data_IF_811322114745
#
_entry.id   IF_811322114745
#
_cell.length_a   1.000
_cell.length_b   1.000
_cell.length_c   1.000
_cell.angle_alpha   90.00
_cell.angle_beta   90.00
_cell.angle_gamma   90.00
#
_symmetry.space_group_name_H-M   'P 1'
#
loop_
_entity.id
_entity.type
_entity.pdbx_description
1 polymer ?
#
# COMPACT_ATOMS: atom_id res chain seq x y z
N UNK A 1 -5.45 2.77 15.26
CA UNK A 1 -4.53 3.64 15.81
C UNK A 1 -4.97 4.65 16.69
N UNK A 2 -5.05 4.73 17.69
CA UNK A 2 -5.94 6.06 18.21
C UNK A 2 -5.01 6.96 18.28
N UNK A 3 -5.53 8.37 17.23
CA UNK A 3 -4.73 9.44 17.68
C UNK A 3 -4.88 10.05 18.82
N UNK A 4 -3.60 9.61 19.66
CA UNK A 4 -3.61 10.65 21.13
C UNK A 4 -3.58 12.18 20.24
N UNK A 5 -4.31 12.94 20.83
CA UNK A 5 -4.37 14.39 20.15
C UNK A 5 -2.77 15.04 20.45
N UNK A 6 -1.91 14.89 19.87
CA UNK A 6 -0.71 15.74 20.22
C UNK A 6 -0.97 15.95 18.59
N UNK A 7 -0.94 17.17 18.14
CA UNK A 7 -0.38 17.69 16.53
C UNK A 7 1.23 17.89 16.49
N UNK A 8 1.43 16.54 16.24
CA UNK A 8 2.24 15.87 16.00
C UNK A 8 2.42 16.57 14.11
N UNK A 9 3.72 17.64 13.70
CA UNK A 9 3.63 17.78 12.56
C UNK A 9 3.26 16.35 11.64
N UNK A 10 2.23 16.24 11.14
CA UNK A 10 2.24 15.40 10.17
C UNK A 10 3.70 14.76 8.91
N UNK A 11 3.88 16.30 8.76
CA UNK A 11 5.14 16.18 7.99
C UNK A 11 6.22 15.37 8.45
N UNK A 12 6.56 15.73 10.08
CA UNK A 12 7.67 14.66 10.82
C UNK A 12 6.97 12.86 10.70
N UNK A 13 5.76 12.56 10.84
CA UNK A 13 5.93 11.18 10.74
C UNK A 13 5.91 10.72 9.87
N UNK A 14 5.25 11.32 8.39
CA UNK A 14 5.54 10.86 7.21
C UNK A 14 7.00 10.65 6.66
N UNK A 15 7.48 11.53 7.29
CA UNK A 15 9.13 11.72 6.67
C UNK A 15 9.42 10.16 7.28
N UNK A 16 8.96 10.21 8.47
CA UNK A 16 9.83 9.54 9.45
C UNK A 16 9.65 7.57 8.86
N UNK A 17 8.32 7.58 7.98
CA UNK A 17 7.82 6.15 7.67
C UNK A 17 8.04 6.04 5.78
N UNK A 18 8.63 7.24 5.29
CA UNK A 18 9.26 7.44 4.02
C UNK A 18 10.87 6.99 4.08
N UNK A 19 11.56 7.35 5.45
CA UNK A 19 12.70 7.17 5.96
C UNK A 19 13.06 5.42 5.99
N UNK A 20 12.08 4.94 6.82
CA UNK A 20 11.99 3.38 6.61
C UNK A 20 11.90 2.76 5.41
N UNK A 21 11.41 3.45 4.19
CA UNK A 21 11.68 2.77 3.39
C UNK A 21 13.02 2.53 2.79
N UNK A 22 13.41 3.53 2.92
CA UNK A 22 14.65 4.14 2.39
C UNK A 22 16.53 3.06 3.02
N UNK A 23 15.59 2.70 3.96
CA UNK A 23 16.68 1.83 4.72
C UNK A 23 15.98 0.09 4.50
N UNK A 24 17.44 -0.62 4.21
CA UNK A 24 17.28 -2.25 4.29
C UNK A 24 16.71 -2.61 5.73
N UNK A 25 15.32 -3.20 5.94
CA UNK A 25 15.13 -3.82 7.26
C UNK A 25 14.31 -3.01 7.66
N UNK A 26 13.21 -2.39 7.31
CA UNK A 26 12.05 -1.19 7.69
C UNK A 26 12.79 -0.81 8.94
N UNK A 27 11.73 0.10 9.41
CA UNK A 27 11.74 0.88 10.70
C UNK A 27 12.60 0.41 11.99
N UNK A 28 11.85 -1.37 12.25
CA UNK A 28 12.74 -1.59 13.32
C UNK A 28 14.37 -2.14 13.15
N UNK A 29 14.60 -2.06 11.89
CA UNK A 29 15.93 -2.74 11.43
C UNK A 29 16.86 -1.27 11.78
N UNK A 30 16.36 -0.19 11.57
CA UNK A 30 17.08 1.19 11.72
C UNK A 30 17.34 1.24 12.90
N UNK A 31 16.49 1.40 13.83
CA UNK A 31 16.49 1.22 15.22
C UNK A 31 17.84 0.54 16.12
N UNK A 32 17.58 -0.75 15.29
CA UNK A 32 18.75 -1.80 16.08
C UNK A 32 20.26 -1.52 15.43
N UNK A 33 20.16 -1.11 13.85
CA UNK A 33 21.39 -1.11 13.31
C UNK A 33 22.18 -0.11 13.63
N UNK A 34 21.28 1.56 13.72
CA UNK A 34 21.59 2.80 13.88
C UNK A 34 21.73 2.95 15.37
N UNK A 35 21.03 2.77 16.55
CA UNK A 35 21.08 3.14 17.75
C UNK A 35 21.65 2.21 18.97
N UNK A 36 21.23 1.08 18.11
CA UNK A 36 22.04 -0.44 18.87
C UNK A 36 20.86 -0.60 19.89
N UNK A 37 19.31 -0.36 19.66
CA UNK A 37 18.30 0.16 20.59
C UNK A 37 17.44 -1.27 20.43
N UNK A 38 17.19 -2.19 21.15
CA UNK A 38 16.06 -3.01 21.03
C UNK A 38 14.67 -2.66 21.32
N UNK A 39 14.04 -2.04 20.84
CA UNK A 39 12.38 -2.46 20.90
C UNK A 39 11.44 -2.88 21.40
N UNK A 40 11.21 -2.66 22.54
CA UNK A 40 9.96 -3.50 23.30
C UNK A 40 8.32 -3.19 22.62
N UNK A 41 7.96 -4.01 21.80
CA UNK A 41 6.84 -4.72 21.24
C UNK A 41 5.84 -4.78 22.62
N UNK A 42 5.80 -4.99 23.34
CA UNK A 42 4.53 -6.21 24.46
C UNK A 42 3.40 -5.01 24.75
N UNK A 43 3.74 -3.34 24.37
CA UNK A 43 2.58 -2.66 24.96
C UNK A 43 1.86 -2.46 23.64
N UNK A 44 2.40 -2.62 22.51
CA UNK A 44 1.76 -2.19 21.35
C UNK A 44 0.31 -2.62 20.98
N UNK A 45 -0.39 -3.65 21.33
CA UNK A 45 -1.52 -4.18 21.41
C UNK A 45 -2.68 -3.90 22.62
N UNK A 46 -2.27 -3.61 23.36
CA UNK A 46 -2.95 -3.21 24.99
C UNK A 46 -4.10 -2.15 24.83
N UNK A 47 -4.80 -2.01 25.20
CA UNK A 47 -5.87 -0.88 25.73
C UNK A 47 -5.63 0.04 25.40
N UNK A 48 -5.08 0.93 24.69
CA UNK A 48 -5.11 2.08 25.09
C UNK A 48 -5.35 3.27 25.08
N UNK A 49 -6.74 3.29 25.05
CA UNK A 49 -8.23 4.01 25.17
C UNK A 49 -8.59 3.82 26.97
N UNK A 50 -8.03 2.90 27.66
CA UNK A 50 -8.09 2.65 29.15
C UNK A 50 -6.94 3.77 30.17
N UNK A 51 -7.77 4.52 31.22
CA UNK A 51 -7.34 5.40 32.24
C UNK A 51 -7.48 4.96 33.69
N UNK A 52 -6.31 5.18 33.80
CA UNK A 52 -5.11 5.69 33.70
C UNK A 52 -4.13 4.53 33.27
N UNK A 53 -2.83 5.20 31.77
CA UNK A 53 -2.06 4.72 31.35
C UNK A 53 -1.10 4.04 32.45
N UNK A 54 -0.91 2.39 32.28
CA UNK A 54 -0.15 2.36 32.93
C UNK A 54 1.56 2.26 33.07
N UNK A 55 2.39 2.36 33.66
CA UNK A 55 3.55 2.44 33.57
C UNK A 55 4.33 2.08 32.14
N UNK A 56 4.03 0.71 31.57
CA UNK A 56 4.43 -0.17 30.14
C UNK A 56 4.28 0.99 29.38
N UNK A 57 2.50 0.94 29.37
CA UNK A 57 2.29 2.29 28.41
C UNK A 57 2.93 3.21 27.97
N UNK A 58 3.22 4.06 29.29
CA UNK A 58 3.97 5.45 29.03
C UNK A 58 5.00 5.14 28.83
N UNK A 59 6.00 4.44 29.46
CA UNK A 59 7.30 4.15 28.49
C UNK A 59 7.63 3.78 27.25
N UNK A 60 6.54 2.67 26.83
CA UNK A 60 6.75 2.96 25.35
C UNK A 60 6.37 4.08 24.82
N UNK A 61 5.56 4.81 24.98
CA UNK A 61 4.90 6.15 24.51
C UNK A 61 5.84 7.01 24.60
N UNK A 62 6.53 6.81 25.71
CA UNK A 62 7.92 8.25 25.41
C UNK A 62 8.98 7.25 24.66
N UNK A 63 9.17 6.19 24.92
CA UNK A 63 10.21 5.57 23.79
C UNK A 63 10.24 5.62 22.45
N UNK A 64 8.91 5.60 21.71
CA UNK A 64 8.62 5.99 20.38
C UNK A 64 8.93 7.75 20.02
N UNK A 65 8.90 8.27 21.14
CA UNK A 65 9.31 9.57 20.64
C UNK A 65 10.74 10.09 21.04
N UNK A 66 11.54 9.76 21.85
CA UNK A 66 12.67 9.86 22.01
C UNK A 66 13.73 9.25 21.22
N UNK A 67 13.46 7.68 20.86
CA UNK A 67 14.29 7.21 19.80
C UNK A 67 14.07 7.93 18.49
N UNK A 68 12.81 8.70 18.26
CA UNK A 68 13.00 9.00 16.86
C UNK A 68 14.05 10.49 16.88
N UNK A 69 13.56 11.15 18.11
CA UNK A 69 14.17 12.21 17.91
C UNK A 69 15.65 12.06 17.49
N UNK A 70 15.79 11.19 18.24
CA UNK A 70 17.28 10.73 18.44
C UNK A 70 17.66 9.91 16.95
N UNK A 71 17.48 9.12 16.47
CA UNK A 71 17.27 8.71 14.81
C UNK A 71 17.09 9.62 13.79
N UNK A 72 16.18 10.45 13.70
CA UNK A 72 15.89 11.73 12.72
C UNK A 72 17.06 12.12 12.39
N UNK A 73 17.64 12.96 12.98
CA UNK A 73 18.54 13.70 12.88
C UNK A 73 19.73 12.81 11.88
N UNK A 74 20.38 11.84 12.48
CA UNK A 74 21.21 10.38 11.62
C UNK A 74 20.65 10.43 10.59
N UNK A 75 19.63 9.86 10.50
CA UNK A 75 18.86 9.46 8.86
C UNK A 75 18.96 10.21 8.01
N UNK A 76 18.64 12.06 8.31
CA UNK A 76 18.98 13.15 7.69
C UNK A 76 20.25 13.48 7.22
N UNK A 77 21.21 13.24 7.79
CA UNK A 77 22.29 13.86 7.70
C UNK A 77 23.05 12.50 6.78
N UNK A 78 22.67 11.10 7.32
CA UNK A 78 23.15 10.14 5.95
C UNK A 78 22.41 10.39 4.20
N UNK A 79 21.16 11.14 4.50
CA UNK A 79 20.27 11.19 3.39
C UNK A 79 21.51 12.10 2.18
N UNK A 80 21.73 13.41 3.27
CA UNK A 80 22.19 14.38 2.28
C UNK A 80 23.75 13.85 2.15
N UNK A 81 24.75 13.15 2.99
CA UNK A 81 26.01 12.41 2.20
C UNK A 81 25.73 11.94 1.40
N UNK A 82 24.52 10.70 1.09
CA UNK A 82 24.23 9.98 -0.38
C UNK A 82 23.70 11.02 -1.29
N UNK A 83 23.20 11.90 -0.85
CA UNK A 83 22.60 12.57 -2.60
C UNK A 83 20.76 12.34 -2.45
N UNK A 84 20.31 11.47 -1.57
CA UNK A 84 19.05 11.02 -2.14
C UNK A 84 17.88 11.89 -0.86
N UNK A 85 18.46 13.37 -0.75
CA UNK A 85 17.44 14.07 -0.18
C UNK A 85 16.28 14.31 -0.95
N UNK A 86 16.58 14.69 -2.46
CA UNK A 86 15.33 14.59 -3.19
C UNK A 86 14.32 12.79 -3.74
N UNK A 87 14.78 12.23 -3.59
CA UNK A 87 14.12 11.04 -3.50
C UNK A 87 12.76 10.45 -2.51
N UNK A 88 12.73 11.69 -1.75
CA UNK A 88 11.72 11.84 -0.81
C UNK A 88 10.52 12.20 -1.27
N UNK A 89 11.01 13.33 -1.55
CA UNK A 89 10.33 14.82 -2.43
C UNK A 89 8.97 13.82 -2.77
N UNK A 90 8.74 13.95 -3.70
CA UNK A 90 7.62 12.99 -4.19
C UNK A 90 7.23 12.35 -3.49
N UNK A 91 7.52 11.29 -2.74
CA UNK A 91 6.65 10.78 -1.61
C UNK A 91 6.46 11.31 -0.43
N UNK A 92 7.20 12.25 -0.01
CA UNK A 92 6.29 13.58 1.08
C UNK A 92 5.10 14.20 0.62
N UNK A 93 5.46 14.44 -0.39
CA UNK A 93 4.13 15.26 -0.98
C UNK A 93 3.29 14.68 -1.00
N UNK A 94 3.34 13.28 -1.51
CA UNK A 94 1.67 11.83 -1.47
C UNK A 94 1.28 11.88 0.40
N UNK A 95 2.26 11.99 0.85
CA UNK A 95 1.93 11.31 2.17
C UNK A 95 1.44 12.10 2.92
N UNK A 96 1.55 13.66 2.82
CA UNK A 96 1.12 15.04 3.24
C UNK A 96 -0.06 15.30 2.57
N UNK A 97 -0.62 14.80 1.41
CA UNK A 97 -1.84 15.32 0.87
C UNK A 97 -3.24 14.55 1.77
N UNK A 98 -3.75 15.73 2.14
CA UNK A 98 -5.21 15.67 3.23
C UNK A 98 -6.02 14.47 2.07
N UNK A 99 -5.82 14.77 0.77
CA UNK A 99 -6.78 13.84 -0.21
C UNK A 99 -6.72 11.97 0.22
N UNK A 100 -5.65 11.70 1.00
CA UNK A 100 -4.89 10.35 1.12
C UNK A 100 -5.41 10.04 2.14
N UNK A 101 -6.31 10.93 2.84
CA UNK A 101 -6.54 10.48 4.34
C UNK A 101 -8.08 10.60 4.83
N UNK A 102 -8.94 11.30 3.31
CA UNK A 102 -9.62 11.22 3.34
C UNK A 102 -10.96 9.98 3.20
N UNK A 103 -11.37 9.97 3.84
CA UNK A 103 -12.37 8.58 4.44
C UNK A 103 -13.76 8.94 3.56
N UNK A 104 -13.49 9.26 2.60
CA UNK A 104 -15.19 9.12 2.16
C UNK A 104 -16.19 8.36 2.34
N UNK A 105 -17.24 8.36 2.76
CA UNK A 105 -17.67 6.77 3.10
C UNK A 105 -18.50 6.39 1.69
N UNK A 106 -18.35 6.89 1.09
CA UNK A 106 -19.43 7.24 -0.78
C UNK A 106 -18.25 6.50 -1.83
N UNK A 107 -16.88 6.16 -1.20
CA UNK A 107 -15.92 6.10 -1.82
C UNK A 107 -15.04 4.88 -1.11
N UNK A 108 -15.81 4.18 -0.32
CA UNK A 108 -15.25 3.38 0.62
C UNK A 108 -14.92 1.85 -0.16
N UNK A 109 -16.18 1.62 -1.08
CA UNK A 109 -16.49 0.29 -1.70
C UNK A 109 -15.05 0.47 -2.79
N UNK A 110 -14.53 1.16 -3.45
CA UNK A 110 -13.28 1.45 -4.17
C UNK A 110 -12.38 0.76 -3.84
N UNK A 111 -12.19 0.47 -2.60
CA UNK A 111 -11.04 -0.39 -1.64
C UNK A 111 -11.23 -1.55 -2.06
N UNK A 112 -11.77 -2.18 -2.13
CA UNK A 112 -12.99 -2.99 -1.73
C UNK A 112 -12.56 -4.23 -2.87
N UNK A 113 -12.20 -5.62 -3.53
CA UNK A 113 -11.89 -6.13 -4.37
C UNK A 113 -13.46 -6.29 -4.88
N UNK A 114 -13.50 -6.24 -5.92
CA UNK A 114 -15.25 -6.17 -7.12
C UNK A 114 -15.32 -7.83 -6.79
N UNK A 115 -16.37 -7.84 -6.14
CA UNK A 115 -16.86 -9.38 -6.32
C UNK A 115 -17.48 -9.56 -7.83
N UNK A 116 -17.87 -8.62 -8.40
CA UNK A 116 -18.88 -8.90 -9.92
C UNK A 116 -18.43 -7.42 -10.85
N UNK A 117 -18.98 -7.66 -11.84
CA UNK A 117 -19.19 -6.13 -12.56
C UNK A 117 -20.36 -5.97 -12.99
N UNK A 118 -21.62 -6.61 -12.51
CA UNK A 118 -23.29 -5.99 -12.85
C UNK A 118 -23.14 -4.41 -11.99
N UNK A 119 -23.73 -4.03 -12.39
CA UNK A 119 -23.83 -2.83 -12.19
C UNK A 119 -24.91 -2.91 -10.57
N UNK A 120 -26.05 -3.77 -11.06
CA UNK A 120 -26.56 -3.42 -9.06
C UNK A 120 -25.75 -4.48 -8.21
N UNK A 121 -24.99 -5.42 -8.28
CA UNK A 121 -23.98 -5.79 -7.51
C UNK A 121 -23.36 -4.89 -6.65
N UNK A 122 -22.00 -3.95 -7.55
CA UNK A 122 -21.13 -2.72 -7.47
C UNK A 122 -22.37 -1.57 -6.50
N UNK A 123 -23.72 -1.11 -7.02
CA UNK A 123 -24.21 -0.53 -5.80
C UNK A 123 -24.57 -0.57 -4.74
N UNK A 124 -25.05 -1.91 -4.66
CA UNK A 124 -24.84 -2.92 -3.45
C UNK A 124 -23.89 -2.62 -2.46
N UNK A 125 -22.26 -2.80 -3.30
CA UNK A 125 -21.29 -2.64 -2.79
C UNK A 125 -20.98 -2.02 -1.92
N UNK A 126 -21.47 -0.72 -2.76
CA UNK A 126 -21.14 0.85 -2.57
C UNK A 126 -22.01 1.54 -1.58
N UNK A 127 -23.53 0.73 -1.48
CA UNK A 127 -24.37 1.58 -0.40
C UNK A 127 -23.99 0.65 1.03
N UNK A 128 -23.66 -0.69 0.96
CA UNK A 128 -23.31 -1.08 1.94
C UNK A 128 -21.88 -0.77 2.61
N UNK A 129 -20.61 -0.76 1.64
CA UNK A 129 -19.53 0.07 2.24
C UNK A 129 -19.70 1.18 3.06
N UNK A 130 -20.27 2.39 2.63
CA UNK A 130 -20.70 2.86 2.61
C UNK A 130 -21.69 3.35 4.27
N UNK A 131 -22.43 2.22 4.34
CA UNK A 131 -23.01 1.91 6.15
C UNK A 131 -21.99 1.87 6.79
N UNK A 132 -21.08 0.88 6.28
CA UNK A 132 -20.30 0.06 7.20
C UNK A 132 -19.10 1.58 7.80
N UNK A 133 -18.77 2.37 6.82
CA UNK A 133 -17.42 3.44 7.50
C UNK A 133 -19.14 3.99 8.49
N UNK A 134 -20.00 4.54 7.96
CA UNK A 134 -20.57 5.39 9.31
C UNK A 134 -20.96 4.51 9.85
N UNK A 135 -21.15 3.75 10.48
CA UNK A 135 -21.37 2.72 11.94
C UNK A 135 -20.07 2.28 12.94
N UNK A 136 -18.69 2.41 12.04
CA UNK A 136 -17.64 2.18 12.41
C UNK A 136 -17.00 3.69 12.67
N UNK A 137 -17.75 4.65 12.12
CA UNK A 137 -17.49 6.54 12.93
C UNK A 137 -18.22 6.62 14.27
N UNK A 138 -19.71 5.97 14.15
CA UNK A 138 -20.60 6.36 15.28
C UNK A 138 -19.99 5.43 16.25
N UNK A 139 -19.60 4.36 16.52
CA UNK A 139 -19.34 3.41 17.19
C UNK A 139 -17.95 3.80 17.74
N UNK A 140 -17.07 4.59 17.11
CA UNK A 140 -15.71 4.95 17.42
C UNK A 140 -14.71 3.59 16.79
N UNK A 141 -15.38 2.69 15.95
CA UNK A 141 -14.75 1.14 15.77
C UNK A 141 -13.88 1.43 14.90
N UNK A 142 -12.59 0.34 14.67
CA UNK A 142 -12.27 -0.32 13.53
C UNK A 142 -13.34 -0.97 12.71
N UNK A 143 -13.40 -0.18 10.84
CA UNK A 143 -14.10 -1.03 9.94
C UNK A 143 -14.23 -2.44 10.11
N UNK A 144 -13.32 -3.10 10.19
CA UNK A 144 -12.93 -4.38 10.42
C UNK A 144 -13.81 -5.11 11.49
N UNK A 145 -13.98 -4.24 12.78
CA UNK A 145 -14.79 -5.02 13.79
C UNK A 145 -16.16 -4.29 13.56
N UNK A 146 -16.60 -3.96 12.57
CA UNK A 146 -17.97 -3.71 12.20
C UNK A 146 -18.69 -5.06 10.75
N UNK A 147 -17.72 -5.21 9.57
CA UNK A 147 -17.53 -6.42 9.15
C UNK A 147 -16.54 -6.17 8.42
N UNK A 148 -16.00 -7.45 7.61
CA UNK A 148 -14.52 -7.54 7.00
C UNK A 148 -15.18 -7.05 5.27
N UNK A 149 -14.00 -7.30 4.60
CA UNK A 149 -14.16 -6.70 3.09
C UNK A 149 -14.58 -7.63 2.13
N UNK A 150 -14.32 -9.30 2.72
CA UNK A 150 -14.86 -10.22 1.83
C UNK A 150 -16.38 -10.13 2.75
N UNK A 151 -16.77 -10.22 3.54
CA UNK A 151 -18.77 -9.94 4.00
C UNK A 151 -18.76 -9.30 3.37
N UNK A 152 -18.65 -8.08 3.07
CA UNK A 152 -19.47 -6.97 2.17
C UNK A 152 -19.85 -7.51 0.88
N UNK A 153 -18.28 -7.99 0.24
CA UNK A 153 -18.60 -8.58 -1.39
C UNK A 153 -19.64 -9.83 -1.47
N UNK A 154 -19.75 -10.69 -0.27
CA UNK A 154 -20.71 -11.48 -0.12
C UNK A 154 -21.81 -10.96 -0.25
N UNK A 155 -21.97 -10.35 1.09
CA UNK A 155 -23.21 -9.72 0.68
C UNK A 155 -24.03 -8.44 -0.24
N UNK A 156 -23.16 -8.40 -1.33
CA UNK A 156 -22.88 -7.33 -2.27
C UNK A 156 -23.44 -8.64 -3.52
N UNK A 157 -23.32 -9.53 -3.43
CA UNK A 157 -23.59 -10.46 -4.43
C UNK A 157 -24.64 -11.37 -4.16
N UNK A 158 -24.98 -12.05 -2.89
CA UNK A 158 -26.27 -12.71 -2.47
C UNK A 158 -26.45 -11.89 -1.22
N UNK A 159 -27.84 -11.22 -1.58
CA UNK A 159 -28.28 -10.07 -0.52
C UNK A 159 -28.92 -10.84 0.25
N UNK A 160 -29.40 -10.59 1.32
CA UNK A 160 -30.14 -11.31 2.59
C UNK A 160 -31.44 -10.72 1.98
N UNK A 161 -32.73 -11.59 2.27
CA UNK A 161 -33.91 -11.56 1.62
C UNK A 161 -34.80 -10.59 3.21
N UNK A 162 -34.15 -11.17 4.37
CA UNK A 162 -34.83 -10.62 5.65
C UNK A 162 -33.48 -10.10 6.75
N UNK A 163 -34.28 -9.51 7.17
CA UNK A 163 -33.35 -9.19 8.81
C UNK A 163 -32.95 -10.47 9.08
N UNK A 164 -33.36 -11.48 9.55
CA UNK A 164 -33.10 -12.72 10.08
C UNK A 164 -32.42 -13.57 9.61
N UNK A 165 -32.32 -13.56 8.20
CA UNK A 165 -30.88 -13.83 7.45
C UNK A 165 -29.40 -13.75 7.36
N UNK A 166 -29.54 -12.71 7.75
CA UNK A 166 -28.29 -11.82 8.47
C UNK A 166 -27.56 -12.40 9.79
N UNK A 167 -28.39 -13.63 10.64
CA UNK A 167 -27.60 -14.37 11.05
C UNK A 167 -26.90 -15.16 10.79
N UNK A 168 -27.16 -16.54 9.95
CA UNK A 168 -26.49 -16.74 8.46
C UNK A 168 -25.45 -16.02 7.89
N UNK A 169 -25.20 -14.89 7.86
CA UNK A 169 -23.97 -14.11 7.25
C UNK A 169 -22.75 -14.30 7.69
N UNK A 170 -21.68 -14.99 7.15
CA UNK A 170 -20.73 -15.48 7.91
C UNK A 170 -19.47 -14.00 8.12
N UNK A 171 -19.67 -13.65 9.27
CA UNK A 171 -18.60 -12.68 9.43
C UNK A 171 -19.12 -11.14 9.96
N UNK A 172 -20.75 -11.50 10.40
CA UNK A 172 -21.52 -10.73 11.18
C UNK A 172 -22.02 -11.29 12.41
N UNK A 173 -22.23 -10.44 13.10
CA UNK A 173 -22.75 -10.71 14.36
C UNK A 173 -24.09 -11.51 14.34
N UNK A 174 -24.23 -12.52 14.73
CA UNK A 174 -26.20 -13.32 14.75
C UNK A 174 -27.05 -12.49 15.42
N UNK A 175 -26.33 -11.26 16.39
CA UNK A 175 -27.42 -10.50 16.93
C UNK A 175 -27.96 -9.58 15.90
N UNK A 176 -27.21 -8.84 15.44
CA UNK A 176 -27.42 -8.44 14.37
C UNK A 176 -28.92 -8.40 13.41
N UNK A 177 -29.74 -9.96 13.40
CA UNK A 177 -31.05 -10.33 13.08
C UNK A 177 -31.70 -9.77 13.83
N UNK A 178 -31.81 -9.37 14.66
CA UNK A 178 -32.85 -8.54 15.53
C UNK A 178 -32.76 -7.08 16.47
N UNK A 179 -31.51 -6.54 15.66
CA UNK A 179 -31.17 -5.26 16.53
C UNK A 179 -31.03 -3.98 15.55
N UNK A 180 -31.19 -2.63 15.54
CA UNK A 180 -30.92 -1.99 14.63
C UNK A 180 -29.82 -1.95 13.85
N UNK A 181 -28.31 -2.12 14.02
CA UNK A 181 -27.38 -2.57 12.99
C UNK A 181 -28.07 -3.01 12.15
N UNK A 182 -28.53 -4.71 12.09
CA UNK A 182 -29.21 -5.14 11.14
C UNK A 182 -30.34 -4.46 10.41
N UNK A 183 -30.97 -3.93 10.96
CA UNK A 183 -31.96 -2.99 10.29
C UNK A 183 -31.82 -1.67 9.55
N UNK A 184 -30.47 -0.97 9.53
CA UNK A 184 -29.68 -0.15 8.77
C UNK A 184 -29.35 -0.64 7.49
N UNK A 185 -28.27 -1.82 8.34
CA UNK A 185 -28.20 -2.49 6.86
C UNK A 185 -28.75 -2.97 5.66
N UNK A 186 -30.38 -3.38 6.24
CA UNK A 186 -31.00 -3.98 5.32
C UNK A 186 -31.33 -3.23 4.83
N UNK A 187 -31.93 -1.57 5.58
CA UNK A 187 -32.28 -0.22 4.82
C UNK A 187 -31.28 -0.03 3.40
N UNK A 188 -29.78 0.01 3.80
CA UNK A 188 -28.60 0.06 2.96
C UNK A 188 -28.92 -0.37 1.72
N UNK A 189 -29.15 -1.95 1.60
CA UNK A 189 -29.15 -3.09 0.64
C UNK A 189 -30.65 -2.68 -0.05
N UNK A 190 -31.63 -2.71 0.50
CA UNK A 190 -32.78 -2.24 -0.09
C UNK A 190 -33.01 -1.02 -1.00
N UNK A 191 -32.18 0.05 0.22
CA UNK A 191 -32.25 1.49 -1.05
C UNK A 191 -31.14 1.91 -2.08
N UNK A 192 -30.25 0.62 -2.32
CA UNK A 192 -29.38 0.44 -2.67
C UNK A 192 -30.15 0.63 -4.71
N UNK A 193 -29.14 1.50 -5.74
CA UNK A 193 -29.18 1.53 -6.70
C UNK A 193 -28.19 0.87 -7.50
N UNK A 194 -28.45 0.62 -8.82
CA UNK A 194 -27.40 -0.21 -9.62
C UNK A 194 -26.33 0.86 -9.77
N UNK A 195 -25.15 1.02 -10.04
CA UNK A 195 -24.33 2.02 -10.06
C UNK A 195 -24.01 1.95 -11.13
N UNK A 196 -24.26 4.16 -11.54
CA UNK A 196 -24.08 4.67 -12.84
C UNK A 196 -23.07 4.44 -13.91
N UNK A 197 -23.25 4.75 -14.69
CA UNK A 197 -22.09 3.80 -16.05
C UNK A 197 -20.85 5.04 -15.91
N UNK A 198 -20.97 5.58 -15.51
CA UNK A 198 -19.55 7.16 -15.09
C UNK A 198 -18.95 6.65 -14.46
N UNK A 199 -19.92 6.13 -13.11
CA UNK A 199 -18.82 5.69 -12.04
C UNK A 199 -18.71 4.02 -11.95
N UNK A 200 -18.87 3.17 -13.09
CA UNK A 200 -18.29 2.08 -13.53
C UNK A 200 -16.62 1.90 -13.34
N UNK A 201 -16.06 1.39 -12.50
CA UNK A 201 -15.14 0.81 -12.56
C UNK A 201 -14.18 0.69 -14.20
N UNK A 202 -13.13 1.44 -14.53
CA UNK A 202 -12.74 1.06 -15.48
C UNK A 202 -12.65 -0.80 -15.96
N UNK A 203 -12.71 -1.08 -17.42
CA UNK A 203 -12.09 -2.77 -17.50
C UNK A 203 -10.92 -2.36 -16.99
N UNK A 204 -10.63 -3.47 -16.15
CA UNK A 204 -9.25 -3.20 -16.77
C UNK A 204 -8.68 -4.35 -17.96
N UNK A 205 -8.19 -3.53 -18.73
CA UNK A 205 -8.17 -4.19 -20.04
C UNK A 205 -6.74 -5.37 -19.64
N UNK A 206 -7.41 -6.23 -20.27
CA UNK A 206 -6.70 -7.61 -19.74
C UNK A 206 -5.15 -7.30 -19.98
N UNK A 207 -4.77 -7.27 -18.61
CA UNK A 207 -2.89 -6.85 -18.12
C UNK A 207 -2.12 -7.39 -20.13
N UNK A 208 -1.56 -6.91 -20.79
CA UNK A 208 -1.09 -7.94 -21.65
C UNK A 208 -0.32 -9.13 -21.38
N UNK A 209 -0.68 -10.19 -21.98
CA UNK A 209 -0.55 -11.56 -21.52
C UNK A 209 1.03 -11.48 -21.90
N UNK A 210 1.79 -12.00 -20.81
CA UNK A 210 3.38 -12.04 -21.03
C UNK A 210 3.46 -13.30 -21.63
N UNK A 211 3.62 -13.41 -23.07
CA UNK A 211 3.96 -14.45 -23.77
C UNK A 211 5.44 -15.18 -23.39
N UNK A 212 5.73 -16.36 -23.83
CA UNK A 212 6.79 -16.99 -23.53
C UNK A 212 8.32 -15.84 -23.26
N UNK A 213 8.52 -15.11 -24.45
CA UNK A 213 9.49 -14.00 -24.45
C UNK A 213 9.52 -12.98 -23.52
N UNK A 214 8.60 -12.34 -23.56
CA UNK A 214 7.59 -11.51 -22.34
C UNK A 214 7.97 -11.58 -20.91
N UNK A 215 8.15 -13.48 -20.46
CA UNK A 215 8.65 -13.89 -19.12
C UNK A 215 10.17 -14.03 -19.05
N UNK A 216 11.08 -14.17 -20.12
CA UNK A 216 12.59 -14.29 -20.50
C UNK A 216 13.16 -12.93 -19.95
N UNK A 217 12.02 -11.66 -20.75
CA UNK A 217 12.63 -10.54 -20.70
C UNK A 217 12.50 -9.93 -19.34
N UNK A 218 11.55 -10.45 -18.38
CA UNK A 218 11.14 -9.63 -17.18
C UNK A 218 12.06 -10.26 -16.04
N UNK A 219 12.56 -11.67 -16.54
CA UNK A 219 13.57 -12.51 -15.57
C UNK A 219 14.51 -11.19 -15.45
N UNK A 220 15.30 -11.11 -17.09
CA UNK A 220 16.40 -10.44 -17.34
C UNK A 220 15.99 -8.89 -16.11
N UNK A 221 15.00 -8.14 -16.20
CA UNK A 221 14.39 -7.25 -15.65
C UNK A 221 14.54 -7.32 -13.98
N UNK A 222 14.37 -8.27 -13.84
CA UNK A 222 14.67 -9.35 -12.10
C UNK A 222 15.73 -8.97 -11.63
N UNK A 223 17.18 -9.65 -12.50
CA UNK A 223 18.35 -9.90 -12.53
C UNK A 223 18.87 -7.84 -12.39
N UNK A 224 18.65 -7.53 -13.75
CA UNK A 224 18.63 -5.87 -13.38
C UNK A 224 18.42 -5.31 -11.99
N UNK A 225 17.26 -5.12 -11.88
CA UNK A 225 17.02 -4.87 -10.10
C UNK A 225 17.66 -5.44 -9.64
N UNK A 226 18.09 -6.38 -8.96
CA UNK A 226 19.08 -7.37 -8.50
C UNK A 226 20.35 -6.17 -8.07
N UNK A 227 20.90 -6.11 -9.64
CA UNK A 227 22.02 -5.43 -9.55
C UNK A 227 22.29 -3.46 -9.22
N UNK A 228 20.93 -2.95 -9.69
CA UNK A 228 21.22 -1.76 -9.02
C UNK A 228 20.67 -1.60 -7.39
N UNK A 229 19.64 -2.45 -7.22
CA UNK A 229 19.32 -2.27 -5.80
C UNK A 229 20.57 -2.71 -4.60
N UNK A 230 21.50 -3.35 -5.59
CA UNK A 230 22.96 -3.47 -4.77
C UNK A 230 23.32 -2.52 -5.09
N UNK A 231 23.85 -2.05 -6.28
CA UNK A 231 24.97 -0.68 -6.32
C UNK A 231 24.46 0.66 -5.95
N UNK A 232 23.20 0.78 -5.94
CA UNK A 232 22.24 1.79 -4.93
C UNK A 232 22.29 1.76 -3.62
N UNK A 233 22.58 0.28 -3.12
CA UNK A 233 22.17 0.18 -1.32
C UNK A 233 20.77 0.43 -1.24
N UNK A 234 19.56 0.21 -1.96
CA UNK A 234 18.44 0.48 -1.63
C UNK A 234 17.50 -1.07 -1.75
N UNK A 235 16.98 -1.20 -0.94
CA UNK A 235 16.09 -2.40 -1.31
C UNK A 235 14.98 -2.99 -2.49
N UNK A 236 15.21 -3.79 -2.99
CA UNK A 236 14.79 -3.97 -4.60
C UNK A 236 12.52 -3.11 -4.77
N UNK A 237 12.58 -4.11 -3.75
CA UNK A 237 10.78 -3.59 -3.54
C UNK A 237 10.66 -2.28 -3.22
N UNK A 238 11.66 -1.43 -3.37
CA UNK A 238 11.29 0.21 -3.52
C UNK A 238 11.53 0.76 -4.57
N UNK A 239 12.39 0.18 -5.65
CA UNK A 239 12.47 0.69 -6.64
C UNK A 239 11.94 0.01 -7.76
N UNK A 240 11.09 -1.44 -7.85
CA UNK A 240 10.12 -1.19 -9.04
C UNK A 240 9.91 -2.76 -8.21
N UNK A 241 8.19 -3.31 -7.93
CA UNK A 241 7.66 -4.73 -7.90
C UNK A 241 7.73 -5.61 -9.43
N UNK A 242 7.60 -6.57 -9.11
CA UNK A 242 7.51 -8.08 -9.85
C UNK A 242 6.59 -7.73 -11.00
N UNK A 243 5.28 -7.40 -10.78
CA UNK A 243 4.48 -6.85 -11.56
C UNK A 243 4.49 -5.82 -12.21
N UNK A 244 5.34 -4.66 -12.10
CA UNK A 244 5.90 -3.78 -13.02
C UNK A 244 7.08 -3.99 -13.65
N UNK A 245 7.85 -5.12 -13.34
CA UNK A 245 8.65 -5.70 -14.25
C UNK A 245 8.01 -5.96 -15.52
N UNK A 246 7.04 -7.61 -15.33
CA UNK A 246 6.35 -8.10 -16.14
C UNK A 246 5.40 -6.67 -16.98
N UNK A 247 4.69 -6.41 -16.20
CA UNK A 247 4.23 -4.95 -17.28
C UNK A 247 5.10 -4.36 -18.40
N UNK A 248 6.59 -3.87 -17.80
CA UNK A 248 7.41 -3.00 -18.69
C UNK A 248 7.46 -4.15 -19.84
N UNK A 249 7.90 -5.62 -19.69
CA UNK A 249 8.03 -6.46 -20.35
C UNK A 249 7.13 -7.11 -21.29
N UNK A 250 6.10 -6.37 -21.38
CA UNK A 250 4.55 -6.70 -22.02
C UNK A 250 4.29 -5.54 -22.96
N UNK A 251 5.56 -4.49 -22.32
CA UNK A 251 5.62 -3.26 -23.40
C UNK A 251 4.72 -1.68 -23.07
N UNK A 252 4.02 -2.35 -21.46
CA UNK A 252 3.68 -0.59 -20.85
C UNK A 252 4.78 0.36 -20.23
N UNK A 253 4.31 1.69 -20.58
CA UNK A 253 5.58 2.58 -20.41
C UNK A 253 5.20 3.22 -19.09
N UNK A 254 3.87 3.71 -18.92
CA UNK A 254 3.76 4.48 -17.89
C UNK A 254 3.39 3.36 -16.40
N UNK A 255 4.92 3.17 -15.77
CA UNK A 255 5.18 2.65 -14.89
C UNK A 255 5.62 3.54 -13.54
N UNK A 256 5.25 3.44 -12.37
CA UNK A 256 6.19 4.13 -11.51
C UNK A 256 7.71 3.87 -11.43
N UNK A 257 7.91 2.88 -11.54
CA UNK A 257 9.54 2.77 -11.46
C UNK A 257 10.23 3.28 -12.78
N UNK A 258 9.51 4.06 -13.96
CA UNK A 258 10.02 4.81 -14.94
C UNK A 258 10.07 6.17 -14.11
N UNK A 259 9.90 6.81 -13.11
CA UNK A 259 9.31 8.15 -12.85
C UNK A 259 10.24 7.94 -11.77
N UNK A 260 11.00 9.73 -11.29
CA UNK A 260 11.46 10.25 -10.55
C UNK A 260 13.05 9.83 -9.98
N UNK A 261 13.29 9.26 -9.07
CA UNK A 261 14.27 8.44 -8.91
C UNK A 261 14.45 7.12 -8.63
N UNK A 262 13.30 6.86 -8.90
CA UNK A 262 13.76 4.91 -9.75
C UNK A 262 14.12 5.13 -11.22
N UNK A 263 13.61 6.16 -12.25
CA UNK A 263 14.10 6.31 -13.32
C UNK A 263 15.40 6.20 -13.66
N UNK A 264 16.61 7.22 -12.44
CA UNK A 264 17.38 7.30 -12.11
C UNK A 264 18.12 6.55 -12.00
N UNK A 265 18.00 5.58 -11.01
CA UNK A 265 18.56 4.19 -10.23
C UNK A 265 18.51 2.75 -11.28
N UNK A 266 17.15 2.77 -12.24
CA UNK A 266 16.90 1.73 -12.35
C UNK A 266 16.06 1.95 -13.65
N UNK A 267 14.85 2.97 -13.87
CA UNK A 267 14.28 2.75 -15.15
C UNK A 267 14.78 2.87 -16.49
N UNK A 268 15.87 3.83 -16.65
CA UNK A 268 16.59 3.88 -17.72
C UNK A 268 17.42 3.33 -17.98
N UNK A 269 17.79 2.40 -17.38
CA UNK A 269 18.40 0.50 -17.73
C UNK A 269 17.78 -0.25 -17.91
N UNK A 270 16.82 -0.24 -17.38
CA UNK A 270 15.01 -1.38 -17.89
C UNK A 270 14.97 -0.91 -19.16
N UNK A 271 15.04 0.05 -19.39
CA UNK A 271 14.05 0.65 -20.88
C UNK A 271 15.55 0.20 -21.91
N UNK A 272 16.66 0.66 -21.73
CA UNK A 272 17.26 -0.06 -22.92
C UNK A 272 17.66 -1.23 -23.23
N UNK A 273 17.37 -1.95 -22.09
CA UNK A 273 17.48 -3.77 -21.59
C UNK A 273 16.33 -4.28 -22.51
N UNK A 274 15.10 -3.43 -22.56
CA UNK A 274 14.02 -3.77 -23.18
C UNK A 274 14.05 -3.36 -24.66
N UNK A 275 14.27 -2.41 -25.01
CA UNK A 275 15.33 -1.72 -26.08
C UNK A 275 16.22 -2.64 -26.80
N UNK A 276 16.96 -3.25 -26.59
CA UNK A 276 18.30 -4.09 -26.87
C UNK A 276 19.58 -3.29 -26.93
N UNK A 277 19.59 -2.19 -26.02
CA UNK A 277 20.50 -1.13 -25.98
C UNK A 277 21.44 -1.90 -24.81
N UNK A 278 21.10 -2.63 -24.10
CA UNK A 278 21.72 -3.65 -22.84
C UNK A 278 22.13 -4.59 -23.02
N UNK A 279 23.39 -5.47 -22.53
CA UNK A 279 23.39 -6.95 -22.50
C UNK A 279 24.16 -6.83 -20.58
N UNK A 280 23.81 -8.28 -21.10
CA UNK A 280 24.56 -8.60 -19.70
C UNK A 280 25.94 -9.48 -20.15
N UNK A 281 26.71 -10.15 -19.44
CA UNK A 281 27.84 -10.93 -19.67
C UNK A 281 28.66 -11.45 -18.65
N UNK A 282 29.22 -12.55 -18.74
CA UNK A 282 30.00 -12.56 -17.50
C UNK A 282 31.71 -12.55 -17.82
N UNK A 283 32.70 -11.33 -17.29
CA UNK A 283 33.71 -11.80 -17.19
C UNK A 283 34.36 -12.13 -15.99
N UNK A 284 35.20 -12.84 -16.03
CA UNK A 284 36.68 -13.51 -15.07
C UNK A 284 35.92 -13.67 -13.24
N UNK A 285 34.29 -14.22 -13.87
CA UNK A 285 33.61 -14.45 -12.73
C UNK A 285 32.45 -13.80 -12.30
N UNK A 286 32.44 -12.36 -12.95
CA UNK A 286 31.71 -11.05 -12.37
C UNK A 286 30.84 -10.96 -13.37
N UNK A 287 29.43 -10.49 -12.93
CA UNK A 287 28.45 -9.88 -13.99
C UNK A 287 28.88 -8.79 -14.55
N UNK A 288 28.63 -8.26 -15.85
CA UNK A 288 28.93 -6.72 -16.16
C UNK A 288 27.96 -6.72 -17.42
N UNK A 289 27.40 -5.37 -17.04
CA UNK A 289 26.59 -5.15 -18.38
C UNK A 289 27.23 -3.95 -18.95
N UNK A 290 26.84 -4.09 -20.66
CA UNK A 290 27.49 -3.38 -21.63
C UNK A 290 26.17 -2.60 -22.20
N UNK A 291 26.95 -1.39 -22.75
CA UNK A 291 25.65 -0.96 -23.91
C UNK A 291 26.22 -1.48 -25.08
N UNK A 292 25.18 -1.77 -26.06
CA UNK A 292 24.87 -2.15 -26.89
C UNK A 292 25.25 -0.89 -28.02
N UNK A 293 25.90 -0.58 -29.34
CA UNK A 293 25.60 0.33 -30.30
C UNK A 293 24.12 -0.52 -30.79
N UNK A 294 23.49 0.14 -31.54
CA UNK A 294 21.96 0.51 -31.70
C UNK A 294 22.84 0.04 -33.47
N UNK A 295 22.75 -1.39 -33.64
CA UNK A 295 23.01 -1.90 -35.35
C UNK A 295 21.58 -1.38 -36.28
N UNK A 296 21.90 -0.62 -36.35
CA UNK A 296 20.31 -0.20 -37.69
C UNK A 296 20.02 -1.82 -38.25
N UNK A 297 18.95 -1.95 -38.22
CA UNK A 297 18.09 -2.55 -38.79
C UNK A 297 18.35 -2.60 -40.20
N UNK A 298 19.30 -3.49 -40.57
CA UNK A 298 18.72 -3.50 -42.53
C UNK A 298 17.12 -4.27 -42.49
#
# INVERSE_FOLDING_TARGET
>A
MVAIGARFDDRVTGRLDAFALVFKGGWIGSFESLLGIKLDKGSRFTDWARRPLDKRQIDYAIGDVTYLAELFPRMLDKLRKTGRGGWLDNEMERLCDPASYANEPDLAWTRIRLPSRKAEVLGRLKAIAAWREREARSKNLPRGRIAKDETLADLASHPPKTQSDLSRVRGLSPSWAQNDIGARLMAAIADSRPLPDHEMPPREDRKPGLGKEGALIADLLKLLLKVRSRDADVAARLIARSEELELLAAGVRDLPMLKGWRHDVFGKDALALVEGRLAFSVRNGRMVMSALESSDAE
#
